data_IF_380180174118
#
_entry.id   IF_380180174118
#
_cell.length_a   1.000
_cell.length_b   1.000
_cell.length_c   1.000
_cell.angle_alpha   90.00
_cell.angle_beta   90.00
_cell.angle_gamma   90.00
#
_symmetry.space_group_name_H-M   'P 1'
#
loop_
_entity.id
_entity.type
_entity.pdbx_description
1 polymer ?
#
# COMPACT_ATOMS: atom_id res chain seq x y z
N UNK A 1 24.88 -6.81 -29.04
CA UNK A 1 23.56 -7.06 -27.87
C UNK A 1 22.30 -7.53 -28.58
N UNK A 2 21.92 -8.35 -28.89
CA UNK A 2 20.66 -9.10 -29.53
C UNK A 2 19.43 -9.27 -28.03
N UNK A 3 18.39 -8.36 -27.98
CA UNK A 3 17.86 -8.67 -27.06
C UNK A 3 16.60 -9.72 -28.12
N UNK A 4 16.02 -10.81 -27.00
CA UNK A 4 15.30 -11.42 -27.68
C UNK A 4 14.30 -11.62 -27.89
N UNK A 5 13.26 -11.55 -29.14
CA UNK A 5 11.98 -11.21 -29.83
C UNK A 5 11.49 -10.99 -28.55
N UNK A 6 10.15 -9.77 -28.33
CA UNK A 6 8.87 -9.61 -27.49
C UNK A 6 8.42 -10.90 -27.48
N UNK A 7 8.34 -11.44 -26.19
CA UNK A 7 6.98 -13.06 -26.10
C UNK A 7 5.83 -12.57 -26.33
N UNK A 8 5.02 -12.93 -27.26
CA UNK A 8 3.92 -12.70 -27.56
C UNK A 8 3.54 -13.36 -26.64
N UNK A 9 2.35 -12.27 -25.56
CA UNK A 9 1.55 -12.70 -24.88
C UNK A 9 0.10 -13.75 -25.16
N UNK A 10 -0.24 -14.77 -24.95
CA UNK A 10 -1.75 -15.31 -25.30
C UNK A 10 -2.43 -13.75 -25.91
N UNK A 11 -3.38 -14.19 -26.68
CA UNK A 11 -4.38 -12.80 -27.06
C UNK A 11 -5.74 -13.44 -25.87
N UNK A 12 -6.19 -12.07 -24.82
CA UNK A 12 -6.95 -12.16 -24.49
C UNK A 12 -7.79 -13.16 -24.56
N UNK A 13 -8.77 -14.24 -24.13
CA UNK A 13 -9.92 -14.64 -25.03
C UNK A 13 -10.73 -13.68 -25.26
N UNK A 14 -11.02 -13.94 -26.48
CA UNK A 14 -12.25 -13.06 -27.07
C UNK A 14 -13.54 -13.60 -26.41
N UNK A 15 -13.84 -12.47 -24.89
CA UNK A 15 -15.04 -12.37 -24.13
C UNK A 15 -15.73 -13.49 -25.08
N UNK A 16 -15.71 -14.67 -24.92
CA UNK A 16 -16.50 -15.72 -25.60
C UNK A 16 -18.16 -15.42 -25.07
N UNK A 17 -18.97 -15.28 -26.03
CA UNK A 17 -19.67 -14.93 -25.22
C UNK A 17 -20.95 -15.41 -24.10
N UNK A 18 -20.74 -14.58 -23.56
CA UNK A 18 -21.88 -14.75 -21.99
C UNK A 18 -21.88 -13.39 -21.73
N UNK A 19 -23.15 -12.93 -21.62
CA UNK A 19 -23.66 -11.62 -21.62
C UNK A 19 -23.26 -10.81 -20.01
N UNK A 20 -22.43 -11.60 -19.47
CA UNK A 20 -22.27 -11.49 -18.26
C UNK A 20 -20.37 -10.52 -18.38
N UNK A 21 -20.28 -9.26 -17.94
CA UNK A 21 -18.98 -8.75 -18.10
C UNK A 21 -18.56 -8.94 -16.39
N UNK A 22 -17.07 -8.97 -16.67
CA UNK A 22 -16.19 -9.10 -15.22
C UNK A 22 -16.83 -8.41 -14.36
N UNK A 23 -16.70 -8.90 -13.07
CA UNK A 23 -17.49 -8.57 -12.15
C UNK A 23 -18.87 -8.68 -11.93
N UNK A 24 -19.54 -9.84 -12.77
CA UNK A 24 -21.40 -10.14 -12.17
C UNK A 24 -21.00 -11.40 -11.31
N UNK A 25 -21.48 -10.79 -10.42
CA UNK A 25 -22.36 -11.75 -9.44
C UNK A 25 -23.19 -12.40 -9.70
N UNK A 26 -23.02 -13.67 -9.55
CA UNK A 26 -24.28 -14.65 -9.77
C UNK A 26 -24.43 -16.02 -8.86
N UNK A 27 -25.34 -15.90 -8.16
CA UNK A 27 -25.42 -16.96 -6.79
C UNK A 27 -24.92 -16.91 -5.72
N UNK A 28 -24.37 -15.58 -5.35
CA UNK A 28 -23.51 -15.33 -4.23
C UNK A 28 -21.72 -15.37 -4.58
N UNK A 29 -21.72 -15.94 -5.80
CA UNK A 29 -20.10 -16.55 -6.25
C UNK A 29 -19.35 -15.47 -7.38
N UNK A 30 -18.21 -14.86 -7.24
CA UNK A 30 -18.22 -14.06 -8.18
C UNK A 30 -16.89 -15.16 -9.23
N UNK A 31 -17.70 -14.82 -10.61
CA UNK A 31 -17.33 -15.60 -11.61
C UNK A 31 -16.12 -15.92 -11.37
N UNK A 32 -15.84 -17.39 -12.22
CA UNK A 32 -14.41 -17.75 -11.91
C UNK A 32 -13.53 -17.91 -10.88
N UNK A 33 -14.01 -17.52 -9.31
CA UNK A 33 -13.40 -17.78 -8.35
C UNK A 33 -13.36 -19.54 -7.77
N UNK A 34 -12.07 -19.73 -8.15
CA UNK A 34 -12.24 -21.06 -7.55
C UNK A 34 -11.76 -21.64 -5.90
N UNK A 35 -12.16 -20.58 -5.36
CA UNK A 35 -12.34 -20.52 -3.60
C UNK A 35 -13.30 -20.14 -3.12
N UNK A 36 -14.39 -20.42 -3.17
CA UNK A 36 -15.52 -20.27 -2.26
C UNK A 36 -15.30 -19.71 -0.50
N UNK A 37 -14.46 -19.22 -0.56
CA UNK A 37 -14.13 -18.44 0.95
C UNK A 37 -15.71 -17.94 1.60
N UNK A 38 -15.91 -18.30 2.63
CA UNK A 38 -17.12 -17.09 3.25
C UNK A 38 -16.74 -15.61 3.60
N UNK A 39 -16.88 -15.01 3.12
CA UNK A 39 -17.00 -13.52 3.04
C UNK A 39 -16.48 -12.99 4.97
N UNK A 40 -15.87 -12.82 5.09
CA UNK A 40 -15.39 -12.14 6.62
C UNK A 40 -16.16 -10.65 6.53
N UNK A 41 -17.08 -10.51 7.96
CA UNK A 41 -17.30 -9.22 8.07
C UNK A 41 -15.71 -8.26 8.44
N UNK A 42 -15.14 -8.81 9.00
CA UNK A 42 -13.87 -7.99 9.38
C UNK A 42 -12.58 -8.79 8.99
N UNK A 43 -11.50 -8.26 8.15
CA UNK A 43 -10.28 -9.10 8.01
C UNK A 43 -9.42 -9.74 9.41
N UNK A 44 -9.62 -9.73 10.54
CA UNK A 44 -9.26 -10.22 11.69
C UNK A 44 -9.98 -9.82 12.85
N UNK A 45 -9.66 -10.41 14.04
CA UNK A 45 -10.69 -10.71 15.11
C UNK A 45 -10.42 -9.30 16.05
N UNK A 46 -11.82 -8.24 16.38
CA UNK A 46 -11.46 -6.88 16.69
C UNK A 46 -10.74 -5.99 16.03
N UNK A 47 -10.80 -6.19 14.44
CA UNK A 47 -10.29 -5.19 13.30
C UNK A 47 -11.27 -4.66 13.08
N UNK A 48 -11.84 -3.60 13.46
CA UNK A 48 -12.35 -2.71 12.36
C UNK A 48 -12.37 -1.85 10.99
N UNK A 49 -11.16 -1.63 11.54
CA UNK A 49 -10.93 -0.04 11.04
C UNK A 49 -8.66 -0.12 10.33
N UNK A 50 -8.81 0.26 9.23
CA UNK A 50 -7.71 -0.17 8.58
C UNK A 50 -6.23 0.45 9.94
N UNK A 51 -6.21 1.25 10.10
CA UNK A 51 -5.15 1.74 11.27
C UNK A 51 -5.35 0.25 12.18
N UNK A 52 -6.28 -0.15 12.84
CA UNK A 52 -6.00 -1.04 13.84
C UNK A 52 -5.68 -2.80 13.33
N UNK A 53 -5.96 -2.74 11.65
CA UNK A 53 -5.17 -3.85 11.15
C UNK A 53 -4.35 -3.56 11.25
N UNK A 54 -3.38 -2.23 10.79
CA UNK A 54 -1.70 -2.78 10.56
C UNK A 54 -1.07 -2.75 11.84
N UNK A 55 -1.84 -2.16 13.06
CA UNK A 55 -1.36 -2.15 14.62
C UNK A 55 -1.29 -3.67 14.65
N UNK A 56 -2.84 -4.84 14.47
CA UNK A 56 -2.83 -6.03 14.71
C UNK A 56 -1.69 -7.04 14.06
N UNK A 57 -1.56 -6.15 12.90
CA UNK A 57 -0.48 -6.91 11.70
C UNK A 57 1.17 -6.72 12.17
N UNK A 58 1.52 -5.36 12.46
CA UNK A 58 2.79 -5.32 13.07
C UNK A 58 2.96 -6.00 14.87
N UNK A 59 2.00 -6.44 15.45
CA UNK A 59 2.06 -7.09 16.73
C UNK A 59 2.06 -8.31 16.66
N UNK A 60 1.63 -8.93 15.39
CA UNK A 60 2.11 -10.48 15.17
C UNK A 60 3.60 -10.58 14.67
N UNK A 61 3.64 -9.76 13.75
CA UNK A 61 5.05 -9.56 12.96
C UNK A 61 6.05 -8.99 13.71
N UNK A 62 6.10 -8.23 15.02
CA UNK A 62 7.27 -7.65 15.39
C UNK A 62 8.58 -7.04 15.07
N UNK A 63 9.37 -8.55 15.11
CA UNK A 63 10.73 -8.38 13.96
C UNK A 63 10.79 -8.46 12.69
N UNK A 64 9.37 -8.66 11.78
CA UNK A 64 9.88 -9.37 10.59
C UNK A 64 10.29 -7.55 10.05
N UNK A 65 11.01 -8.02 8.58
CA UNK A 65 10.66 -6.42 8.06
C UNK A 65 9.52 -6.26 6.81
N UNK A 66 9.40 -5.03 7.69
CA UNK A 66 8.00 -4.85 7.18
C UNK A 66 7.62 -3.32 6.02
N UNK A 67 8.83 -2.50 5.56
CA UNK A 67 8.97 -1.68 4.45
C UNK A 67 10.46 -1.61 4.14
N UNK A 68 11.01 -1.64 3.16
CA UNK A 68 12.36 -1.46 2.38
C UNK A 68 12.41 -0.12 1.49
N UNK A 69 13.76 0.48 1.79
CA UNK A 69 14.18 1.44 0.69
C UNK A 69 15.16 1.42 0.29
N UNK A 70 15.77 2.12 -0.77
CA UNK A 70 17.13 2.25 -0.83
C UNK A 70 17.40 3.94 -1.01
N UNK A 71 18.51 4.41 -0.06
CA UNK A 71 19.05 5.54 0.62
C UNK A 71 19.83 5.56 -0.85
N UNK A 72 19.47 7.06 -1.62
CA UNK A 72 20.17 7.92 -2.07
C UNK A 72 21.27 8.25 -2.02
N UNK A 73 22.04 7.58 -2.47
CA UNK A 73 23.61 8.21 -2.14
C UNK A 73 24.49 9.10 -2.74
N UNK A 74 23.58 9.06 -4.08
CA UNK A 74 24.18 10.66 -4.89
C UNK A 74 23.33 10.77 -5.96
N UNK A 75 22.98 12.44 -6.09
CA UNK A 75 22.33 13.01 -7.32
C UNK A 75 23.09 13.72 -8.08
N UNK A 76 22.85 13.52 -9.20
CA UNK A 76 23.55 13.87 -10.34
C UNK A 76 23.45 14.31 -11.67
N UNK A 77 23.01 15.15 -12.01
CA UNK A 77 22.64 15.79 -13.28
C UNK A 77 23.49 15.03 -14.39
N UNK A 78 23.00 15.04 -15.39
CA UNK A 78 23.81 14.41 -16.64
C UNK A 78 23.03 14.73 -18.25
N UNK A 79 23.26 15.48 -18.85
CA UNK A 79 23.13 15.65 -19.83
C UNK A 79 21.52 16.72 -19.63
N UNK A 80 21.09 16.87 -18.44
CA UNK A 80 20.08 17.43 -18.27
C UNK A 80 18.80 16.91 -17.33
N UNK A 81 19.06 15.20 -17.46
CA UNK A 81 18.46 14.26 -16.50
C UNK A 81 18.81 13.99 -15.12
N UNK A 82 17.84 13.82 -14.28
CA UNK A 82 18.86 13.86 -12.95
C UNK A 82 18.86 11.89 -12.63
N UNK A 83 20.46 11.98 -12.87
CA UNK A 83 20.69 10.28 -12.37
C UNK A 83 21.20 10.21 -10.95
N UNK A 84 20.64 8.87 -10.12
CA UNK A 84 20.54 8.67 -8.90
C UNK A 84 21.73 7.71 -8.79
N UNK A 85 22.21 7.45 -7.68
CA UNK A 85 22.79 6.38 -7.18
C UNK A 85 22.60 5.81 -6.07
N UNK A 86 21.82 4.82 -6.39
CA UNK A 86 21.00 4.16 -4.88
C UNK A 86 21.58 3.30 -4.11
N UNK A 87 21.76 3.32 -2.71
CA UNK A 87 22.69 2.45 -1.69
C UNK A 87 21.52 0.98 -1.56
N UNK A 88 21.88 -0.02 -1.39
CA UNK A 88 20.85 -1.18 -0.62
C UNK A 88 19.73 -0.89 -0.21
N UNK A 89 19.48 -2.02 -0.01
CA UNK A 89 17.99 -2.07 0.46
C UNK A 89 17.79 -1.94 2.47
N UNK A 90 17.53 -0.61 2.89
CA UNK A 90 17.63 -0.85 4.58
C UNK A 90 15.97 -0.77 4.66
N UNK A 91 16.05 -2.21 5.35
CA UNK A 91 14.46 -2.56 5.95
C UNK A 91 13.80 -1.92 7.33
N UNK A 92 12.80 -1.31 7.77
CA UNK A 92 12.48 -1.46 9.04
C UNK A 92 11.99 -2.20 9.05
N UNK A 93 11.35 -2.90 10.61
CA UNK A 93 10.99 -3.99 11.18
C UNK A 93 9.36 -3.41 11.41
N UNK A 94 8.69 -4.23 11.54
CA UNK A 94 6.95 -3.77 12.14
C UNK A 94 7.21 -3.10 12.97
N UNK A 95 7.51 -3.51 14.45
CA UNK A 95 7.62 -2.87 15.32
C UNK A 95 8.02 -1.20 15.64
N UNK A 96 9.41 -1.27 15.00
CA UNK A 96 9.79 0.48 14.32
C UNK A 96 8.83 1.22 13.69
N UNK A 97 8.49 0.70 12.47
CA UNK A 97 7.92 1.33 11.61
C UNK A 97 6.16 1.99 12.10
N UNK A 98 5.34 0.94 12.90
CA UNK A 98 4.29 1.27 13.37
C UNK A 98 4.35 2.57 14.59
N UNK A 99 5.52 2.78 15.70
CA UNK A 99 5.79 3.44 15.97
C UNK A 99 6.57 5.04 15.61
N UNK A 100 6.78 4.79 14.21
CA UNK A 100 6.79 6.14 13.49
C UNK A 100 5.08 6.58 12.77
N UNK A 101 4.89 5.80 12.52
CA UNK A 101 3.22 5.90 12.24
C UNK A 101 2.44 6.80 13.39
N UNK A 102 2.51 6.22 14.83
CA UNK A 102 1.90 6.61 15.62
C UNK A 102 2.73 8.00 16.06
N UNK A 103 3.84 8.47 16.01
CA UNK A 103 4.47 9.59 16.41
C UNK A 103 4.34 10.10 15.50
N UNK A 104 4.20 9.99 13.86
CA UNK A 104 3.62 10.96 12.82
C UNK A 104 1.85 11.49 12.93
N UNK A 105 1.25 10.38 13.22
CA UNK A 105 -0.04 11.01 13.62
C UNK A 105 -0.53 11.95 14.90
N UNK A 106 0.72 11.57 15.93
CA UNK A 106 0.72 12.41 17.08
C UNK A 106 0.65 13.82 16.70
N UNK A 107 2.20 13.85 15.67
CA UNK A 107 1.99 15.27 15.53
C UNK A 107 1.53 15.89 14.55
N UNK A 108 0.85 15.28 13.67
CA UNK A 108 -0.05 15.56 12.54
C UNK A 108 -0.95 16.09 13.51
N UNK A 109 -1.63 15.65 14.34
CA UNK A 109 -3.04 16.39 15.31
C UNK A 109 -2.88 17.32 16.00
N UNK A 110 -1.42 17.27 16.46
CA UNK A 110 -0.76 18.53 17.89
C UNK A 110 -0.75 19.91 16.90
N UNK A 111 -0.20 19.53 15.52
CA UNK A 111 0.31 21.10 14.76
C UNK A 111 -0.87 21.72 13.53
N UNK A 112 -1.90 20.39 12.69
CA UNK A 112 -1.98 20.86 11.71
C UNK A 112 -3.92 21.53 12.19
N UNK A 113 -4.57 21.24 13.61
CA UNK A 113 -5.78 21.52 13.94
C UNK A 113 -6.80 20.82 13.37
N UNK A 114 -6.28 20.05 12.62
CA UNK A 114 -7.08 18.52 11.81
C UNK A 114 -8.03 18.31 13.00
N UNK A 115 -9.11 17.58 12.41
CA UNK A 115 -10.65 17.05 12.52
C UNK A 115 -10.70 15.78 12.46
N UNK A 116 -11.60 14.64 12.79
CA UNK A 116 -11.66 13.66 12.45
C UNK A 116 -12.72 13.63 10.76
N UNK A 117 -12.71 13.22 9.61
CA UNK A 117 -12.93 13.55 8.57
C UNK A 117 -12.75 14.22 7.58
N UNK A 118 -11.74 15.03 8.37
CA UNK A 118 -10.88 15.96 7.47
C UNK A 118 -10.13 15.34 6.22
N UNK A 119 -9.96 15.35 4.94
CA UNK A 119 -9.09 15.23 4.18
C UNK A 119 -8.04 15.65 3.81
N UNK A 120 -6.81 15.00 3.88
CA UNK A 120 -5.42 15.11 3.53
C UNK A 120 -5.16 14.36 1.93
N UNK A 121 -4.39 15.10 1.63
CA UNK A 121 -4.02 14.97 -0.10
C UNK A 121 -2.57 15.40 0.13
N UNK A 122 -1.79 13.53 -0.15
CA UNK A 122 -0.24 13.42 -0.36
C UNK A 122 0.35 13.51 -1.43
N UNK A 123 0.84 14.40 -2.12
CA UNK A 123 1.45 14.83 -3.10
C UNK A 123 2.41 14.26 -3.00
N UNK A 124 3.35 13.19 -3.38
CA UNK A 124 4.64 12.04 -3.50
C UNK A 124 4.62 11.25 -3.99
N UNK A 125 5.86 10.14 -4.19
CA UNK A 125 5.58 8.94 -4.95
C UNK A 125 5.24 7.91 -3.56
N UNK A 126 4.97 6.74 -4.08
CA UNK A 126 4.59 5.37 -3.69
C UNK A 126 6.19 4.89 -2.75
N UNK A 127 6.35 5.74 -1.93
CA UNK A 127 7.72 5.40 -0.79
C UNK A 127 7.01 5.26 0.74
N UNK A 128 8.08 4.69 1.66
CA UNK A 128 7.61 4.49 2.96
C UNK A 128 7.20 5.70 3.78
N UNK A 129 7.78 6.82 3.33
CA UNK A 129 7.54 8.14 4.20
C UNK A 129 5.74 8.83 3.77
N UNK A 130 5.24 8.09 2.44
CA UNK A 130 4.09 8.45 1.58
C UNK A 130 2.98 7.78 2.66
N UNK A 131 3.27 5.88 2.35
CA UNK A 131 2.64 5.19 3.35
C UNK A 131 2.52 5.57 5.20
N UNK A 132 3.56 5.84 5.52
CA UNK A 132 3.86 6.46 6.81
C UNK A 132 2.85 7.23 7.39
N UNK A 133 2.64 8.12 6.27
CA UNK A 133 1.71 9.69 6.17
C UNK A 133 0.04 9.03 6.34
N UNK A 134 -0.13 8.38 5.51
CA UNK A 134 -1.46 7.98 5.03
C UNK A 134 -1.76 7.04 6.12
N UNK A 135 -0.96 5.89 7.24
CA UNK A 135 -1.62 5.29 8.11
C UNK A 135 -1.59 6.01 9.48
N UNK A 136 -0.32 6.75 9.30
CA UNK A 136 -0.97 8.29 10.50
C UNK A 136 -2.44 9.20 10.65
N UNK A 137 -2.30 9.51 9.17
CA UNK A 137 -4.04 10.23 9.24
C UNK A 137 -4.96 8.98 9.50
N UNK A 138 -5.23 8.05 9.39
CA UNK A 138 -6.24 6.72 9.05
C UNK A 138 -6.29 6.70 11.14
N UNK A 139 -5.12 6.95 11.92
CA UNK A 139 -4.64 6.70 12.99
C UNK A 139 -5.62 7.80 13.63
N UNK A 140 -5.38 8.98 13.05
CA UNK A 140 -6.57 10.36 13.41
C UNK A 140 -7.99 10.68 13.09
N UNK A 141 -8.42 8.96 12.11
CA UNK A 141 -9.88 9.46 11.17
C UNK A 141 -9.92 10.16 10.98
N UNK A 142 -8.97 10.39 10.09
CA UNK A 142 -8.62 11.20 8.59
C UNK A 142 -8.76 10.68 7.25
N UNK A 143 -9.42 11.10 6.29
CA UNK A 143 -9.77 10.97 5.31
C UNK A 143 -8.15 11.11 4.38
N UNK A 144 -7.96 10.13 3.40
CA UNK A 144 -6.34 9.95 2.86
C UNK A 144 -7.23 10.24 1.40
N UNK A 145 -7.31 11.64 0.92
CA UNK A 145 -7.68 11.63 -0.72
C UNK A 145 -6.58 11.85 -2.17
#
# INVERSE_FOLDING_TARGET
LFLPPPRTLPSLPSTMSTSLQFGVYKDGILWNAQGVGKFKSSPADGVTDCYTLIKDSAARHSSHPAVSERPVLERRTVEGMEKLRLGPYRSTTFSEYIKRVDAFGSGLQRLANLSPKDTVVIYADTQQSWMQCAFGCWRQGLCVG
#
